data_IF_662601028470
#
_entry.id   IF_662601028470
#
_cell.length_a   1.000
_cell.length_b   1.000
_cell.length_c   1.000
_cell.angle_alpha   90.00
_cell.angle_beta   90.00
_cell.angle_gamma   90.00
#
_symmetry.space_group_name_H-M   'P 1'
#
loop_
_entity.id
_entity.type
_entity.pdbx_description
1 polymer ?
#
# COMPACT_ATOMS: atom_id res chain seq x y z
N UNK A 1 -58.54 -44.61 76.07
CA UNK A 1 -57.80 -43.81 77.04
C UNK A 1 -56.66 -43.07 76.08
N UNK A 2 -57.37 -41.77 75.46
CA UNK A 2 -56.40 -40.83 75.99
C UNK A 2 -54.65 -41.07 75.55
N UNK A 3 -54.01 -40.41 74.71
CA UNK A 3 -54.11 -38.89 74.15
C UNK A 3 -53.38 -39.08 72.59
N UNK A 4 -53.50 -37.66 71.95
CA UNK A 4 -53.16 -36.66 71.52
C UNK A 4 -51.19 -36.37 71.56
N UNK A 5 -50.75 -36.43 70.68
CA UNK A 5 -50.29 -34.90 69.98
C UNK A 5 -48.91 -35.50 68.72
N UNK A 6 -49.42 -34.59 67.80
CA UNK A 6 -49.65 -33.16 67.20
C UNK A 6 -48.22 -33.79 66.25
N UNK A 7 -48.68 -32.96 65.18
CA UNK A 7 -47.94 -32.24 64.00
C UNK A 7 -47.18 -31.88 64.19
N UNK A 8 -45.69 -31.81 62.81
CA UNK A 8 -44.68 -31.25 62.56
C UNK A 8 -44.65 -31.15 60.86
N UNK A 9 -45.01 -30.07 60.49
CA UNK A 9 -45.12 -30.21 59.10
C UNK A 9 -43.84 -29.35 58.79
N UNK A 10 -42.40 -30.14 58.26
CA UNK A 10 -41.97 -29.23 57.77
C UNK A 10 -41.61 -29.47 55.98
N UNK A 11 -42.24 -28.36 55.84
CA UNK A 11 -41.88 -28.07 53.92
C UNK A 11 -40.60 -28.13 53.79
N UNK A 12 -40.19 -29.16 52.67
CA UNK A 12 -39.01 -28.73 52.37
C UNK A 12 -39.26 -27.98 51.20
N UNK A 13 -39.06 -26.84 51.14
CA UNK A 13 -38.55 -26.19 49.93
C UNK A 13 -37.61 -26.62 49.44
N UNK A 14 -37.67 -27.67 48.30
CA UNK A 14 -36.27 -27.51 47.14
C UNK A 14 -36.15 -26.52 46.19
N UNK A 15 -35.06 -25.83 46.85
CA UNK A 15 -34.59 -24.95 45.96
C UNK A 15 -33.52 -25.64 44.68
N UNK A 16 -34.24 -25.34 43.36
CA UNK A 16 -33.61 -26.17 42.25
C UNK A 16 -32.74 -24.84 42.02
N UNK A 17 -31.14 -24.64 42.13
CA UNK A 17 -30.10 -24.43 41.58
C UNK A 17 -29.94 -24.20 40.49
N UNK A 18 -30.58 -23.90 39.13
CA UNK A 18 -30.62 -24.02 37.89
C UNK A 18 -29.38 -23.72 37.59
N UNK A 19 -28.41 -24.25 37.49
CA UNK A 19 -26.87 -23.96 36.67
C UNK A 19 -26.67 -23.72 35.54
N UNK A 20 -27.24 -22.30 35.07
CA UNK A 20 -26.95 -21.87 33.02
C UNK A 20 -25.37 -21.89 33.41
N UNK A 21 -25.47 -23.05 32.73
CA UNK A 21 -24.26 -23.39 31.78
C UNK A 21 -24.54 -22.15 30.56
N UNK A 22 -23.56 -20.98 30.79
CA UNK A 22 -23.80 -20.03 29.81
C UNK A 22 -22.41 -20.83 29.13
N UNK A 23 -22.60 -21.69 27.74
CA UNK A 23 -21.97 -21.96 26.51
C UNK A 23 -21.21 -20.46 25.93
N UNK A 24 -20.46 -19.76 26.88
CA UNK A 24 -19.35 -18.88 25.93
C UNK A 24 -19.06 -19.69 24.91
N UNK A 25 -19.47 -19.10 23.85
CA UNK A 25 -19.19 -19.42 22.31
C UNK A 25 -18.03 -18.65 22.26
N UNK A 26 -16.73 -19.28 22.23
CA UNK A 26 -15.38 -18.53 22.05
C UNK A 26 -15.70 -18.70 20.40
N UNK A 27 -15.65 -17.57 19.99
CA UNK A 27 -15.48 -16.88 18.26
C UNK A 27 -13.67 -17.51 18.29
N UNK A 28 -13.52 -18.41 18.26
CA UNK A 28 -12.08 -18.39 17.33
C UNK A 28 -11.63 -17.70 16.39
N UNK A 29 -11.46 -16.67 16.59
CA UNK A 29 -10.63 -15.75 15.58
C UNK A 29 -9.84 -16.70 14.76
N UNK A 30 -10.30 -17.32 13.04
CA UNK A 30 -9.43 -18.19 12.55
C UNK A 30 -8.47 -17.22 12.10
N UNK A 31 -7.63 -17.34 12.67
CA UNK A 31 -5.75 -16.71 12.71
C UNK A 31 -5.68 -18.15 11.10
N UNK A 32 -5.85 -17.10 9.86
CA UNK A 32 -5.48 -18.01 8.71
C UNK A 32 -3.87 -17.87 9.10
N UNK A 33 -3.29 -18.85 8.93
CA UNK A 33 -2.05 -18.98 9.34
C UNK A 33 -1.65 -19.15 7.75
N UNK A 34 -1.16 -17.86 7.25
CA UNK A 34 -0.19 -18.11 6.02
C UNK A 34 1.16 -18.47 5.70
N UNK A 35 1.19 -19.72 4.77
CA UNK A 35 2.14 -20.27 4.63
C UNK A 35 3.48 -19.72 4.45
N UNK A 36 3.73 -18.82 3.92
CA UNK A 36 4.53 -17.73 3.24
C UNK A 36 4.77 -16.85 4.54
N UNK A 37 6.04 -16.67 5.19
CA UNK A 37 6.39 -16.04 6.03
C UNK A 37 7.55 -14.76 5.57
N UNK A 38 8.14 -13.88 5.65
CA UNK A 38 9.25 -13.02 5.97
C UNK A 38 10.05 -13.52 6.86
N UNK A 39 11.33 -14.34 6.72
CA UNK A 39 12.53 -14.87 7.43
C UNK A 39 13.30 -13.22 8.21
N UNK A 40 14.00 -13.56 6.94
CA UNK A 40 15.27 -12.44 7.79
C UNK A 40 14.50 -10.81 6.71
N UNK A 41 14.99 -10.05 7.20
CA UNK A 41 15.14 -8.41 6.28
C UNK A 41 16.76 -7.68 6.74
N UNK A 42 17.61 -7.83 5.64
CA UNK A 42 18.87 -7.50 5.98
C UNK A 42 19.31 -6.21 4.91
N UNK A 43 20.36 -5.63 5.39
CA UNK A 43 20.65 -4.23 4.95
C UNK A 43 21.95 -4.02 4.69
N UNK A 44 22.42 -3.61 2.87
CA UNK A 44 24.12 -3.15 2.79
C UNK A 44 24.05 -2.12 1.94
N UNK A 45 24.93 -1.37 2.29
CA UNK A 45 25.15 0.00 1.83
C UNK A 45 26.26 0.04 0.56
N UNK A 46 25.55 0.06 -0.52
CA UNK A 46 26.75 0.05 -1.72
C UNK A 46 27.27 1.52 -1.75
N UNK A 47 28.81 1.47 -3.05
CA UNK A 47 29.28 2.48 -2.95
C UNK A 47 28.19 3.88 -3.95
N UNK A 48 28.65 5.03 -3.41
CA UNK A 48 27.29 5.92 -3.63
C UNK A 48 25.80 6.66 -3.21
N UNK A 49 25.81 5.89 -1.94
CA UNK A 49 25.01 5.89 -1.26
C UNK A 49 24.07 5.71 -1.95
N UNK A 50 24.41 3.93 -2.62
CA UNK A 50 23.00 3.04 -2.90
C UNK A 50 22.84 2.13 -1.33
N UNK A 51 21.96 1.86 -0.86
CA UNK A 51 21.25 1.21 -0.04
C UNK A 51 20.65 -0.40 -0.79
N UNK A 52 21.09 -1.48 -0.65
CA UNK A 52 20.40 -2.89 -0.47
C UNK A 52 19.43 -3.18 0.32
N UNK A 53 18.07 -3.63 0.08
CA UNK A 53 17.54 -4.28 1.16
C UNK A 53 16.97 -5.95 0.76
N UNK A 54 17.94 -6.66 1.55
CA UNK A 54 17.39 -8.50 1.01
C UNK A 54 16.28 -8.90 1.82
N UNK A 55 15.63 -9.73 1.31
CA UNK A 55 14.14 -10.11 2.17
C UNK A 55 14.08 -11.39 1.68
N UNK A 56 14.16 -12.18 2.81
CA UNK A 56 14.09 -13.52 2.54
C UNK A 56 12.74 -14.55 2.91
N UNK A 57 12.17 -15.03 2.07
CA UNK A 57 10.85 -15.49 2.41
C UNK A 57 10.47 -17.25 2.33
N UNK A 58 9.82 -17.79 3.40
CA UNK A 58 9.61 -19.29 3.33
C UNK A 58 9.40 -19.83 1.96
N UNK A 59 8.54 -19.53 1.03
CA UNK A 59 8.41 -19.56 0.19
C UNK A 59 8.61 -18.66 -1.10
N UNK A 60 8.92 -19.31 -2.37
CA UNK A 60 9.10 -18.39 -3.30
C UNK A 60 7.83 -17.33 -3.49
N UNK A 61 8.29 -16.09 -4.12
CA UNK A 61 7.27 -15.35 -4.77
C UNK A 61 7.23 -15.31 -6.29
N UNK A 62 6.32 -15.58 -6.46
CA UNK A 62 5.91 -15.64 -8.30
C UNK A 62 6.03 -14.16 -8.36
N UNK A 63 5.70 -13.17 -7.41
CA UNK A 63 5.70 -11.45 -8.01
C UNK A 63 6.41 -10.22 -7.33
N UNK A 64 7.26 -9.49 -7.31
CA UNK A 64 7.47 -8.43 -7.01
C UNK A 64 6.29 -8.48 -5.92
N UNK A 65 7.13 -7.43 -4.36
CA UNK A 65 5.62 -6.95 -3.87
C UNK A 65 5.37 -5.70 -4.38
N UNK A 66 3.84 -5.88 -4.78
CA UNK A 66 3.43 -3.87 -4.72
C UNK A 66 3.78 -2.94 -4.30
N UNK A 67 4.58 -2.15 -4.69
CA UNK A 67 4.83 -0.54 -3.91
C UNK A 67 4.41 0.44 -4.48
N UNK A 68 4.62 1.39 -3.59
CA UNK A 68 4.12 3.06 -3.72
C UNK A 68 4.77 3.86 -2.78
N UNK A 69 5.33 4.88 -3.27
CA UNK A 69 6.48 6.14 -2.31
C UNK A 69 5.00 7.20 -2.16
N UNK A 70 5.42 7.68 -1.07
CA UNK A 70 5.41 8.69 0.30
C UNK A 70 6.25 9.64 -0.32
N UNK A 71 5.71 10.93 -0.68
CA UNK A 71 6.85 12.23 -0.30
C UNK A 71 6.69 12.71 0.91
N UNK A 72 6.01 12.86 1.46
CA UNK A 72 5.56 13.96 2.43
C UNK A 72 5.35 13.51 4.16
N UNK A 73 5.65 12.61 4.67
CA UNK A 73 7.31 11.95 4.80
C UNK A 73 7.67 11.21 3.74
N UNK A 74 8.76 11.35 3.29
CA UNK A 74 9.79 10.74 2.13
C UNK A 74 9.38 8.90 2.94
N UNK A 75 8.92 8.30 2.63
CA UNK A 75 8.37 6.39 2.54
C UNK A 75 8.47 5.72 1.17
N UNK A 76 8.62 4.25 1.37
CA UNK A 76 7.83 3.45 0.33
C UNK A 76 7.68 2.61 1.02
N UNK A 77 6.07 1.88 0.55
CA UNK A 77 5.56 1.06 1.30
C UNK A 77 5.13 -0.22 0.17
N UNK A 78 5.64 -1.15 0.55
CA UNK A 78 5.56 -2.31 -0.30
C UNK A 78 4.65 -3.44 0.47
N UNK A 79 3.74 -4.18 -0.55
CA UNK A 79 2.71 -5.31 0.47
C UNK A 79 2.89 -6.56 -0.28
N UNK A 80 3.12 -7.18 0.99
CA UNK A 80 3.37 -8.67 0.55
C UNK A 80 2.15 -9.84 0.62
N UNK A 81 1.91 -9.99 -0.61
CA UNK A 81 -0.05 -10.52 -0.45
C UNK A 81 0.36 -12.28 0.03
N UNK A 82 -0.36 -13.01 1.11
CA UNK A 82 -0.27 -13.82 1.44
C UNK A 82 1.28 -14.69 2.34
N UNK A 83 1.75 -13.12 2.43
CA UNK A 83 3.08 -13.18 3.21
C UNK A 83 3.17 -12.77 4.68
N UNK A 84 2.84 -13.63 5.70
CA UNK A 84 3.22 -13.24 7.23
C UNK A 84 4.66 -12.71 7.41
N UNK A 85 4.32 -11.95 8.59
CA UNK A 85 5.93 -11.63 9.23
C UNK A 85 6.33 -12.61 9.87
N UNK A 86 7.60 -13.12 9.80
CA UNK A 86 8.00 -14.46 10.64
C UNK A 86 9.21 -13.86 11.15
N UNK A 87 9.70 -12.62 11.21
CA UNK A 87 11.29 -11.63 11.73
C UNK A 87 10.60 -11.68 13.09
N UNK A 88 9.52 -11.30 13.82
CA UNK A 88 9.13 -11.66 14.89
C UNK A 88 9.66 -9.88 15.48
N UNK A 89 9.95 -8.67 14.58
CA UNK A 89 10.22 -7.61 14.15
C UNK A 89 9.18 -6.62 14.00
N UNK A 90 8.84 -6.26 14.44
CA UNK A 90 7.64 -4.70 13.59
C UNK A 90 8.37 -3.63 13.63
N UNK A 91 9.90 -3.23 14.00
CA UNK A 91 10.43 -2.25 13.42
C UNK A 91 11.80 -2.38 13.65
N UNK A 92 12.19 -2.47 12.68
CA UNK A 92 14.23 -2.21 12.24
C UNK A 92 14.70 -0.91 12.08
N UNK A 93 15.64 -0.56 12.86
CA UNK A 93 16.54 0.28 12.54
C UNK A 93 17.33 0.27 11.69
N UNK A 94 17.45 1.29 10.35
CA UNK A 94 18.75 0.57 9.44
C UNK A 94 19.71 2.12 9.53
N UNK A 95 19.38 2.81 9.83
CA UNK A 95 20.33 4.08 9.68
C UNK A 95 21.61 4.10 8.31
N UNK A 96 20.84 3.42 7.52
CA UNK A 96 22.25 3.33 5.94
C UNK A 96 21.76 3.74 4.74
N UNK A 97 22.99 4.81 4.66
CA UNK A 97 22.09 6.02 3.42
C UNK A 97 21.14 6.72 3.52
N UNK A 98 20.27 6.78 2.93
CA UNK A 98 18.82 7.30 2.46
C UNK A 98 17.31 6.49 3.57
N UNK A 99 18.04 5.57 3.57
CA UNK A 99 17.05 4.60 4.70
C UNK A 99 16.95 4.51 5.98
N UNK A 100 16.21 5.45 6.95
CA UNK A 100 15.81 5.39 8.20
C UNK A 100 15.64 4.00 9.15
N UNK A 101 14.65 3.48 8.80
CA UNK A 101 14.11 2.63 9.16
C UNK A 101 12.89 1.81 8.28
N UNK A 102 12.90 0.10 8.69
CA UNK A 102 11.77 -0.57 8.03
C UNK A 102 10.67 -1.10 9.42
N UNK A 103 9.36 -0.72 8.91
CA UNK A 103 8.62 -1.17 9.60
C UNK A 103 7.72 -2.24 8.98
N UNK A 104 7.58 -3.24 9.63
CA UNK A 104 6.49 -4.87 9.12
C UNK A 104 5.14 -4.58 10.19
N UNK A 105 4.16 -4.11 9.55
CA UNK A 105 2.57 -4.25 9.78
C UNK A 105 2.34 -5.51 9.28
N UNK A 106 1.62 -6.54 10.43
CA UNK A 106 0.45 -7.97 9.65
C UNK A 106 -0.74 -7.28 9.46
N UNK A 107 -1.25 -8.00 8.43
CA UNK A 107 -2.67 -7.35 8.61
C UNK A 107 -3.30 -9.34 7.90
N UNK A 108 -4.52 -9.26 8.14
CA UNK A 108 -4.73 -10.40 8.12
C UNK A 108 -4.12 -11.95 7.15
N UNK A 109 -4.41 -10.99 5.75
CA UNK A 109 -3.44 -11.71 4.67
C UNK A 109 -2.32 -11.16 3.83
N UNK A 110 -1.50 -10.49 4.31
CA UNK A 110 -1.08 -9.69 4.08
C UNK A 110 0.68 -9.19 5.14
N UNK A 111 1.49 -8.83 4.51
CA UNK A 111 2.60 -7.92 5.75
C UNK A 111 2.81 -6.72 4.68
N UNK A 112 2.40 -5.25 5.16
CA UNK A 112 3.35 -4.40 4.56
C UNK A 112 4.37 -4.07 5.35
N UNK A 113 5.25 -4.04 4.04
CA UNK A 113 6.55 -3.28 4.72
C UNK A 113 6.67 -1.71 4.41
N UNK A 114 7.18 -0.61 5.05
CA UNK A 114 7.57 0.36 5.35
C UNK A 114 8.64 0.79 5.12
N UNK A 115 9.54 1.11 4.34
CA UNK A 115 10.78 2.01 4.47
C UNK A 115 10.70 3.06 4.78
N UNK A 116 11.47 3.53 5.73
CA UNK A 116 10.96 5.32 6.38
C UNK A 116 12.61 5.61 5.38
N UNK A 117 12.62 6.99 4.82
CA UNK A 117 13.57 7.25 4.73
C UNK A 117 13.94 8.85 5.10
N UNK A 118 14.88 9.32 4.85
CA UNK A 118 15.78 10.52 4.65
C UNK A 118 14.82 11.62 3.69
N UNK A 119 14.72 11.24 2.49
CA UNK A 119 14.49 11.69 1.37
C UNK A 119 13.83 10.50 0.33
N UNK A 120 13.36 11.67 -0.14
CA UNK A 120 12.86 10.31 -1.56
C UNK A 120 13.89 10.35 -2.36
N UNK A 121 13.70 9.18 -2.69
CA UNK A 121 14.58 8.46 -3.53
C UNK A 121 14.04 7.74 -4.45
N UNK A 122 14.89 7.06 -5.89
CA UNK A 122 14.11 5.74 -6.39
C UNK A 122 14.83 4.31 -6.02
N UNK A 123 13.77 3.32 -6.14
CA UNK A 123 13.70 2.38 -5.85
C UNK A 123 13.28 1.23 -7.07
N UNK A 124 14.06 0.24 -6.76
CA UNK A 124 14.11 -1.12 -8.14
C UNK A 124 13.95 -2.38 -7.36
N UNK A 125 12.67 -3.35 -7.41
CA UNK A 125 12.58 -4.51 -6.73
C UNK A 125 13.00 -5.73 -7.86
N UNK A 126 13.83 -6.57 -7.29
CA UNK A 126 13.48 -7.68 -8.08
C UNK A 126 13.54 -9.01 -7.25
N UNK A 127 13.04 -10.03 -7.75
CA UNK A 127 12.70 -11.48 -7.23
C UNK A 127 13.71 -12.38 -7.88
N UNK A 128 14.11 -13.44 -6.88
CA UNK A 128 14.81 -14.79 -7.36
C UNK A 128 14.42 -16.07 -6.72
N UNK A 129 13.44 -16.14 -6.52
CA UNK A 129 12.53 -17.68 -5.74
C UNK A 129 12.46 -16.95 -4.89
N UNK A 130 13.06 -17.42 -3.42
CA UNK A 130 13.03 -16.74 -2.00
C UNK A 130 13.11 -15.16 -1.55
N UNK A 131 14.43 -14.76 -2.46
CA UNK A 131 15.05 -13.63 -2.42
C UNK A 131 14.39 -12.68 -2.91
N UNK A 132 13.90 -11.64 -1.83
CA UNK A 132 13.40 -10.28 -2.63
C UNK A 132 14.65 -9.31 -2.13
N UNK A 133 14.82 -8.59 -3.57
CA UNK A 133 16.24 -7.72 -3.22
C UNK A 133 15.60 -6.34 -3.78
N UNK A 134 15.44 -5.24 -2.84
CA UNK A 134 15.23 -3.80 -3.15
C UNK A 134 16.32 -2.76 -3.16
N UNK A 135 16.36 -2.30 -3.95
CA UNK A 135 18.09 -0.93 -4.40
C UNK A 135 17.27 0.04 -4.08
N UNK A 136 17.64 0.94 -3.33
CA UNK A 136 17.34 2.43 -3.58
C UNK A 136 18.41 2.90 -3.66
N UNK A 137 17.97 4.12 -4.75
CA UNK A 137 18.96 4.88 -5.36
C UNK A 137 19.62 5.91 -4.57
N UNK A 138 20.53 6.50 -4.76
CA UNK A 138 21.56 7.32 -3.97
C UNK A 138 20.95 8.86 -4.09
N UNK A 139 20.54 9.22 -5.41
CA UNK A 139 19.88 10.20 -5.44
C UNK A 139 18.86 10.82 -5.69
N UNK A 140 18.40 11.74 -5.27
CA UNK A 140 17.06 12.00 -5.41
C UNK A 140 16.25 11.92 -6.82
N UNK A 141 15.03 10.84 -6.68
CA UNK A 141 14.26 11.33 -7.79
C UNK A 141 14.20 12.07 -8.45
N UNK A 142 14.72 12.91 -9.56
CA UNK A 142 14.72 14.03 -9.93
C UNK A 142 13.37 14.52 -10.23
N UNK A 143 11.99 15.63 -9.87
CA UNK A 143 11.12 15.27 -10.06
C UNK A 143 10.73 15.31 -11.87
N UNK A 144 11.92 15.39 -12.47
CA UNK A 144 11.89 15.52 -14.20
C UNK A 144 12.09 14.37 -14.95
N UNK A 145 12.54 13.64 -14.85
CA UNK A 145 12.91 12.32 -14.81
C UNK A 145 12.15 11.09 -14.37
N UNK A 146 10.77 10.89 -15.22
CA UNK A 146 9.98 10.28 -14.69
C UNK A 146 10.15 8.84 -13.62
N UNK A 147 9.94 8.97 -12.30
CA UNK A 147 9.89 7.73 -11.41
C UNK A 147 8.96 6.71 -12.44
N UNK A 148 9.75 5.70 -12.59
CA UNK A 148 8.99 4.77 -13.01
C UNK A 148 8.66 3.84 -11.96
N UNK A 149 7.58 4.13 -11.19
CA UNK A 149 7.11 3.40 -9.84
C UNK A 149 6.54 1.93 -10.43
N UNK A 150 7.10 0.53 -10.46
CA UNK A 150 6.51 -0.66 -10.57
C UNK A 150 5.99 -1.47 -9.75
N UNK A 151 5.21 -1.67 -9.73
CA UNK A 151 3.93 -2.26 -9.36
C UNK A 151 4.01 -4.07 -10.26
N UNK A 152 4.51 -4.94 -9.41
CA UNK A 152 4.88 -6.12 -10.16
C UNK A 152 4.99 -6.28 -11.83
N UNK A 153 5.82 -7.11 -12.13
CA UNK A 153 5.94 -7.35 -13.22
C UNK A 153 5.51 -8.61 -13.81
N UNK A 154 4.71 -8.74 -15.48
CA UNK A 154 4.45 -9.38 -15.78
C UNK A 154 5.53 -10.71 -16.05
N UNK A 155 4.73 -11.99 -15.53
CA UNK A 155 5.09 -13.27 -15.91
C UNK A 155 4.96 -13.47 -17.61
N UNK A 156 6.12 -13.67 -18.22
CA UNK A 156 5.69 -14.03 -19.72
C UNK A 156 5.12 -15.56 -19.67
N UNK A 157 4.02 -15.47 -20.22
CA UNK A 157 2.85 -16.95 -20.04
C UNK A 157 1.85 -16.93 -19.68
N UNK A 158 2.03 -15.66 -18.63
CA UNK A 158 0.32 -16.19 -17.46
C UNK A 158 -0.95 -15.56 -18.24
N UNK A 159 -1.99 -15.69 -17.36
CA UNK A 159 -3.36 -15.06 -17.97
C UNK A 159 -3.30 -13.80 -17.80
N UNK A 160 -4.05 -13.45 -18.99
CA UNK A 160 -4.17 -12.31 -19.37
C UNK A 160 -5.25 -11.60 -17.77
N UNK A 161 -4.98 -10.30 -17.55
CA UNK A 161 -5.67 -9.31 -16.37
C UNK A 161 -6.70 -8.29 -17.09
N UNK A 162 -7.82 -8.08 -15.96
CA UNK A 162 -8.54 -6.89 -17.18
C UNK A 162 -8.60 -5.95 -15.67
N UNK A 163 -8.82 -5.02 -16.34
CA UNK A 163 -9.58 -3.88 -15.62
C UNK A 163 -11.52 -4.06 -15.69
N UNK A 164 -11.57 -4.07 -14.18
CA UNK A 164 -12.69 -4.59 -14.07
C UNK A 164 -14.04 -3.21 -14.01
N UNK A 165 -13.27 -2.26 -13.32
CA UNK A 165 -14.08 -0.92 -13.05
C UNK A 165 -13.35 -0.02 -13.03
N UNK A 166 -13.56 1.79 -13.32
CA UNK A 166 -12.90 2.58 -13.17
C UNK A 166 -13.71 3.76 -12.58
N UNK A 167 -13.33 4.42 -11.35
CA UNK A 167 -14.57 5.11 -10.16
C UNK A 167 -12.96 6.32 -10.24
N UNK A 168 -14.50 7.28 -9.81
CA UNK A 168 -13.68 8.67 -9.73
C UNK A 168 -14.56 9.32 -7.97
N UNK A 169 -13.85 9.63 -7.18
CA UNK A 169 -14.33 10.31 -6.06
C UNK A 169 -13.31 11.43 -5.30
N UNK A 170 -13.91 12.31 -5.25
CA UNK A 170 -13.00 13.72 -4.37
C UNK A 170 -13.17 13.09 -2.51
N UNK A 171 -11.58 12.82 -2.43
CA UNK A 171 -11.33 12.82 -1.35
C UNK A 171 -11.07 13.36 -0.12
N UNK A 172 -11.32 13.12 1.09
CA UNK A 172 -11.71 14.11 2.46
C UNK A 172 -11.09 15.48 3.13
N UNK A 173 -9.58 15.38 2.06
CA UNK A 173 -8.88 16.68 2.06
C UNK A 173 -8.68 17.26 0.86
N UNK A 174 -9.97 16.78 -0.07
CA UNK A 174 -9.95 17.54 -1.64
C UNK A 174 -9.02 17.15 -2.45
N UNK A 175 -8.82 15.89 -2.58
CA UNK A 175 -7.40 15.15 -3.54
C UNK A 175 -8.49 14.48 -4.23
N UNK A 176 -8.01 14.47 -5.91
CA UNK A 176 -8.69 13.75 -6.99
C UNK A 176 -8.51 12.43 -6.22
N UNK A 177 -9.50 11.11 -6.11
CA UNK A 177 -9.06 9.95 -5.76
C UNK A 177 -9.57 8.84 -6.75
N UNK A 178 -8.84 8.23 -8.03
CA UNK A 178 -8.98 7.29 -9.33
C UNK A 178 -9.00 6.17 -8.24
N UNK A 179 -10.13 5.62 -8.46
CA UNK A 179 -10.00 3.82 -8.11
C UNK A 179 -9.87 2.95 -9.47
N UNK A 180 -9.44 2.28 -9.27
CA UNK A 180 -9.23 1.22 -10.47
C UNK A 180 -9.62 -0.41 -9.90
N UNK A 181 -10.48 -1.42 -10.08
CA UNK A 181 -10.65 -2.23 -9.79
C UNK A 181 -10.24 -3.39 -10.84
N UNK A 182 -9.18 -4.32 -10.02
CA UNK A 182 -8.51 -5.24 -10.96
C UNK A 182 -9.19 -6.55 -10.69
N UNK A 183 -8.76 -7.62 -12.04
CA UNK A 183 -9.44 -8.43 -12.09
C UNK A 183 -8.32 -9.45 -11.26
N UNK A 184 -7.25 -9.04 -11.13
CA UNK A 184 -6.14 -9.73 -9.89
C UNK A 184 -5.20 -8.59 -9.34
N UNK A 185 -5.01 -8.85 -8.07
CA UNK A 185 -3.77 -8.51 -6.88
C UNK A 185 -2.44 -8.64 -7.90
N UNK A 186 -1.82 -9.45 -8.90
CA UNK A 186 -0.88 -9.69 -8.86
C UNK A 186 -0.58 -8.78 -10.37
N UNK A 187 -2.04 -8.04 -11.20
CA UNK A 187 -1.94 -7.05 -12.30
C UNK A 187 -0.62 -5.98 -11.95
N UNK A 188 0.60 -6.31 -13.15
CA UNK A 188 1.59 -5.18 -13.04
C UNK A 188 0.95 -4.31 -13.36
N UNK A 189 1.84 -3.00 -12.86
CA UNK A 189 1.21 -1.56 -12.44
C UNK A 189 2.69 -0.99 -12.87
N UNK A 190 2.83 0.05 -13.69
CA UNK A 190 3.62 1.16 -13.72
C UNK A 190 3.28 3.08 -13.90
N UNK A 191 3.82 3.45 -12.87
CA UNK A 191 3.36 4.71 -12.65
C UNK A 191 4.16 5.76 -13.33
N UNK A 192 4.18 6.45 -13.94
CA UNK A 192 5.31 7.43 -14.81
C UNK A 192 4.54 9.13 -14.79
N UNK A 193 5.39 9.95 -14.66
CA UNK A 193 4.84 11.68 -14.83
C UNK A 193 5.69 11.56 -16.35
N UNK A 194 4.89 12.20 -16.99
CA UNK A 194 4.89 12.90 -18.33
C UNK A 194 4.47 14.15 -18.66
N UNK A 195 5.71 15.05 -18.36
CA UNK A 195 5.11 16.03 -18.35
C UNK A 195 4.34 16.70 -17.49
N UNK A 196 3.43 17.29 -17.67
CA UNK A 196 2.35 17.44 -16.82
C UNK A 196 1.02 16.58 -16.25
N UNK A 197 1.33 15.29 -16.85
CA UNK A 197 0.35 14.25 -17.26
C UNK A 197 0.59 13.51 -15.72
N UNK A 198 0.11 12.19 -15.40
CA UNK A 198 0.59 10.94 -14.92
C UNK A 198 0.02 10.17 -15.92
N UNK A 199 0.77 9.23 -16.31
CA UNK A 199 0.41 8.01 -17.42
C UNK A 199 0.63 6.38 -16.25
N UNK A 200 -0.43 5.65 -16.21
CA UNK A 200 -0.49 4.37 -15.74
C UNK A 200 -0.36 3.52 -16.77
N UNK A 201 0.82 2.77 -16.51
CA UNK A 201 0.59 1.33 -17.66
C UNK A 201 0.03 0.11 -16.91
N UNK A 202 -0.73 -0.63 -17.07
CA UNK A 202 -1.40 -1.98 -16.51
C UNK A 202 -0.77 -3.11 -17.38
N UNK A 203 0.45 -3.86 -17.13
CA UNK A 203 0.87 -4.59 -17.77
C UNK A 203 0.15 -5.81 -18.28
N UNK A 204 -0.32 -6.27 -18.95
CA UNK A 204 -0.89 -7.47 -19.83
C UNK A 204 -2.13 -7.49 -19.02
N UNK A 205 -2.75 -6.28 -19.13
CA UNK A 205 -4.11 -6.48 -18.56
C UNK A 205 -5.08 -5.61 -19.18
N UNK A 206 -6.16 -6.16 -20.04
CA UNK A 206 -7.56 -6.10 -20.48
C UNK A 206 -7.92 -4.84 -20.30
N UNK A 207 -8.27 -3.69 -21.22
CA UNK A 207 -9.22 -2.36 -20.57
C UNK A 207 -10.71 -3.19 -21.57
N UNK A 208 -11.92 -3.03 -20.97
CA UNK A 208 -13.20 -3.32 -21.60
C UNK A 208 -13.69 -1.77 -22.45
N UNK A 209 -14.52 -2.28 -23.49
CA UNK A 209 -14.72 -2.00 -24.45
C UNK A 209 -15.46 -0.27 -23.74
N UNK A 210 -16.14 -0.34 -23.09
CA UNK A 210 -17.21 0.19 -22.07
C UNK A 210 -15.95 0.99 -21.09
N UNK A 211 -15.12 0.80 -20.68
CA UNK A 211 -14.06 1.59 -20.06
C UNK A 211 -13.04 2.26 -20.81
N UNK A 212 -12.86 2.44 -22.15
CA UNK A 212 -12.25 2.85 -22.96
C UNK A 212 -12.80 4.47 -23.16
N UNK A 213 -12.67 4.91 -22.29
CA UNK A 213 -13.13 6.45 -22.44
C UNK A 213 -12.62 7.74 -21.31
N UNK A 214 -12.98 8.53 -22.11
CA UNK A 214 -12.34 10.18 -21.51
C UNK A 214 -13.49 10.53 -20.39
N UNK A 215 -12.96 10.33 -18.90
CA UNK A 215 -14.12 10.81 -18.10
C UNK A 215 -13.53 12.35 -17.70
N UNK A 216 -14.87 13.30 -18.00
CA UNK A 216 -14.20 14.68 -17.11
C UNK A 216 -14.99 14.45 -15.61
N UNK A 217 -14.05 14.72 -15.00
CA UNK A 217 -14.22 15.03 -13.29
C UNK A 217 -14.12 16.70 -12.86
N UNK A 218 -13.87 17.85 -13.71
CA UNK A 218 -13.98 18.87 -13.00
C UNK A 218 -15.21 19.00 -12.48
N UNK A 219 -16.56 18.99 -12.43
CA UNK A 219 -17.39 19.23 -11.19
C UNK A 219 -17.00 18.32 -9.67
N UNK A 220 -16.25 17.49 -9.79
CA UNK A 220 -15.72 17.28 -8.46
C UNK A 220 -14.98 18.03 -7.63
N UNK A 221 -14.26 19.10 -8.20
CA UNK A 221 -13.52 20.54 -7.25
C UNK A 221 -12.41 19.73 -7.07
N UNK A 222 -11.54 19.01 -7.81
CA UNK A 222 -10.19 18.31 -7.49
C UNK A 222 -9.24 18.89 -8.33
N UNK A 223 -8.15 18.59 -7.89
CA UNK A 223 -6.69 19.03 -8.90
C UNK A 223 -6.85 18.17 -10.13
N UNK A 224 -7.60 17.08 -10.67
CA UNK A 224 -7.61 16.23 -11.69
C UNK A 224 -8.99 17.17 -12.39
N UNK A 225 -8.96 16.82 -13.84
CA UNK A 225 -9.23 17.49 -14.81
C UNK A 225 -9.81 16.75 -15.66
N UNK A 226 -9.13 15.69 -16.22
CA UNK A 226 -9.52 14.51 -16.80
C UNK A 226 -8.97 12.81 -16.90
N UNK A 227 -9.29 11.64 -16.84
CA UNK A 227 -9.20 10.54 -16.64
C UNK A 227 -9.67 9.88 -17.96
N UNK A 228 -8.26 10.02 -18.67
CA UNK A 228 -8.32 8.71 -20.09
C UNK A 228 -7.99 7.44 -19.70
N UNK A 229 -8.78 6.18 -20.23
CA UNK A 229 -8.34 5.10 -20.27
C UNK A 229 -8.72 3.95 -21.21
N UNK A 230 -7.62 3.68 -21.84
CA UNK A 230 -7.45 2.89 -23.16
C UNK A 230 -6.97 1.39 -23.24
N UNK A 231 -7.37 0.86 -23.96
CA UNK A 231 -6.17 -0.31 -24.39
C UNK A 231 -4.95 0.09 -25.78
N UNK A 232 -4.06 -0.28 -24.68
CA UNK A 232 -2.74 -0.32 -25.69
C UNK A 232 -1.95 -1.65 -25.66
N UNK A 233 -2.41 -2.54 -27.45
CA UNK A 233 -1.84 -3.39 -27.58
C UNK A 233 -2.44 -4.63 -26.24
N UNK A 234 -1.57 -5.21 -25.85
CA UNK A 234 -1.79 -6.22 -24.72
C UNK A 234 -2.10 -5.52 -23.23
N UNK A 235 -1.77 -4.03 -23.37
CA UNK A 235 -1.65 -3.40 -21.63
C UNK A 235 -2.83 -2.43 -22.00
N UNK A 236 -3.34 -2.68 -20.79
CA UNK A 236 -4.20 -0.93 -20.55
C UNK A 236 -3.18 0.47 -20.16
N UNK A 237 -3.73 1.31 -20.36
CA UNK A 237 -3.45 2.24 -19.99
C UNK A 237 -4.24 3.48 -19.60
N UNK A 238 -4.01 3.76 -18.39
CA UNK A 238 -4.58 5.66 -18.13
C UNK A 238 -3.98 6.64 -17.78
N UNK A 239 -4.39 7.78 -18.27
CA UNK A 239 -3.60 9.03 -18.71
C UNK A 239 -4.55 9.75 -17.72
N UNK A 240 -3.98 10.69 -16.67
CA UNK A 240 -4.08 11.10 -15.74
C UNK A 240 -3.87 13.04 -15.91
N UNK A 241 -5.18 13.98 -16.28
CA UNK A 241 -4.53 15.40 -16.81
C UNK A 241 -4.99 16.39 -15.26
N UNK A 242 -4.31 16.48 -14.39
CA UNK A 242 -4.12 17.27 -13.12
C UNK A 242 -3.95 18.68 -13.58
N UNK A 243 -4.66 20.07 -12.73
CA UNK A 243 -4.21 21.20 -13.26
C UNK A 243 -3.17 21.68 -11.86
N UNK A 244 -2.56 22.82 -12.50
CA UNK A 244 -1.86 23.68 -11.16
C UNK A 244 -0.97 22.23 -10.62
N UNK A 245 -0.17 23.47 -9.27
CA UNK A 245 1.08 22.30 -8.79
C UNK A 245 0.32 20.76 -7.79
N UNK A 246 0.93 19.58 -8.32
CA UNK A 246 0.22 18.77 -7.51
C UNK A 246 1.22 17.27 -7.18
N UNK A 247 0.78 16.78 -6.14
CA UNK A 247 1.29 15.71 -6.01
C UNK A 247 0.48 14.37 -6.13
N UNK A 248 1.04 13.39 -6.29
CA UNK A 248 0.27 11.77 -6.27
C UNK A 248 0.95 11.21 -5.36
N UNK A 249 0.21 9.89 -4.84
CA UNK A 249 0.41 9.37 -4.38
C UNK A 249 -0.42 8.09 -4.63
N UNK A 250 0.00 6.49 -4.86
CA UNK A 250 -0.35 5.74 -5.15
C UNK A 250 -0.02 4.40 -4.50
N UNK A 251 -1.37 3.38 -4.37
CA UNK A 251 -1.38 2.37 -3.61
C UNK A 251 -2.38 1.07 -4.23
N UNK A 252 -2.05 0.06 -3.69
CA UNK A 252 -2.67 -1.08 -3.49
C UNK A 252 -3.19 -1.63 -3.07
N UNK A 253 -4.47 -1.80 -3.04
CA UNK A 253 -5.32 -2.94 -1.85
C UNK A 253 -5.93 -4.11 -2.26
N UNK A 254 -5.72 -5.07 -1.95
CA UNK A 254 -6.30 -6.57 -2.89
C UNK A 254 -5.94 -6.35 -4.23
N UNK A 255 -7.59 -6.24 -4.98
CA UNK A 255 -7.57 -5.87 -6.39
C UNK A 255 -7.93 -4.22 -6.87
N UNK A 256 -8.00 -3.67 -5.76
CA UNK A 256 -8.09 -2.13 -6.19
C UNK A 256 -6.84 -1.51 -6.05
N UNK A 257 -6.73 -0.84 -7.23
CA UNK A 257 -5.54 0.39 -7.53
C UNK A 257 -5.59 2.01 -6.95
N UNK A 258 -5.05 2.04 -6.45
CA UNK A 258 -5.97 3.90 -5.66
C UNK A 258 -4.44 4.63 -6.02
N UNK A 259 -5.19 5.80 -6.75
CA UNK A 259 -4.43 6.97 -6.97
C UNK A 259 -5.15 8.22 -6.79
N UNK A 260 -4.53 8.98 -5.93
CA UNK A 260 -4.81 9.80 -4.72
C UNK A 260 -3.74 11.24 -5.56
N UNK A 261 -4.55 11.94 -6.58
CA UNK A 261 -3.96 13.51 -6.44
C UNK A 261 -4.34 14.80 -5.77
N UNK A 262 -3.38 15.29 -4.95
CA UNK A 262 -3.53 16.39 -4.23
C UNK A 262 -2.99 17.58 -4.50
N UNK A 263 -3.24 19.21 -4.74
CA UNK A 263 -3.06 20.15 -5.15
C UNK A 263 -1.76 20.53 -3.91
N UNK A 264 -0.72 20.45 -4.30
CA UNK A 264 0.37 21.42 -3.43
C UNK A 264 0.43 22.92 -3.46
N UNK A 265 -0.31 23.00 -2.05
CA UNK A 265 0.30 24.64 -1.73
C UNK A 265 1.45 25.28 -1.58
N UNK A 266 1.66 25.92 -2.57
CA UNK A 266 3.36 26.29 -1.88
C UNK A 266 3.06 27.42 -0.75
N UNK A 267 3.56 27.35 0.24
CA UNK A 267 3.84 28.25 1.91
C UNK A 267 4.39 29.68 0.99
N UNK A 268 3.99 30.93 0.30
CA UNK A 268 4.83 31.82 0.28
C UNK A 268 5.65 32.37 1.41
N UNK A 269 5.59 31.97 2.38
CA UNK A 269 6.70 32.32 3.69
C UNK A 269 7.65 31.16 3.81
N UNK A 270 7.71 30.23 2.66
CA UNK A 270 8.87 29.17 3.08
C UNK A 270 10.22 29.72 2.39
N UNK A 271 10.92 30.52 3.53
CA UNK A 271 11.89 31.05 3.33
C UNK A 271 13.52 29.54 3.06
N UNK A 272 13.54 30.21 1.14
CA UNK A 272 14.46 29.12 0.69
C UNK A 272 15.87 29.64 1.41
N UNK A 273 16.42 28.29 2.34
CA UNK A 273 17.67 28.31 2.58
C UNK A 273 18.98 28.69 1.80
N UNK A 274 19.01 29.83 1.25
CA UNK A 274 20.36 30.15 0.16
C UNK A 274 20.18 31.18 -0.57
N UNK A 275 19.67 32.32 -0.35
CA UNK A 275 20.42 33.22 -0.92
C UNK A 275 20.78 34.39 -0.11
N UNK A 276 22.38 33.63 -0.01
CA UNK A 276 22.86 35.08 0.34
C UNK A 276 23.15 35.69 -0.44
N UNK A 277 22.60 36.98 -0.54
CA UNK A 277 22.90 38.07 -0.76
C UNK A 277 23.91 38.79 -0.13
N UNK A 278 25.34 38.99 -0.45
CA UNK A 278 26.19 39.59 0.04
C UNK A 278 25.90 41.08 -0.54
N UNK A 279 25.83 41.90 0.60
CA UNK A 279 25.79 43.03 0.60
C UNK A 279 27.41 43.38 0.30
N UNK A 280 28.01 43.94 -0.60
CA UNK A 280 29.89 44.44 -0.37
C UNK A 280 29.30 45.85 0.09
N UNK A 281 28.95 46.09 1.00
CA UNK A 281 29.29 48.07 1.30
C UNK A 281 30.77 48.31 1.59
N UNK A 282 31.10 49.18 0.47
CA UNK A 282 32.13 50.33 1.17
C UNK A 282 33.10 50.72 2.12
#
# INVERSE_FOLDING_TARGET
MKNNAWVGKFSQVFLLLGLTIISGLSLAEEQSTLKNKIESVDFSSLPGGRVVIHIKTTVPLINPPAGFTLNSPARIALDFPGVANGTSKTHIQADQGSLKSVTLAQAKERTRMVLNLSKNVGYNTTVNGNDVTIMLQANEASANVGVVTKFAEPILGQQQFAINNVDFERGKNGEGRIIVDLSSASAGINIKQKGKTIVVDFLNTDVPANLQRRLNVTNFNTPVIYVDTMKLGRNGQMVIEPKGNWEQSAYQADKKFIIDVRQVIEDPNKLVPGSKTGYAGE
#
